data_IF_340974803143
#
_entry.id   IF_340974803143
#
_cell.length_a   1.000
_cell.length_b   1.000
_cell.length_c   1.000
_cell.angle_alpha   90.00
_cell.angle_beta   90.00
_cell.angle_gamma   90.00
#
_symmetry.space_group_name_H-M   'P 1'
#
loop_
_entity.id
_entity.type
_entity.pdbx_description
1 polymer ?
#
# COMPACT_ATOMS: atom_id res chain seq x y z
N UNK A 1 -2.78 10.27 -4.43
CA UNK A 1 -1.44 10.86 -4.24
C UNK A 1 -1.08 11.51 -5.13
N UNK A 2 -0.03 12.50 -5.36
CA UNK A 2 0.33 13.06 -6.42
C UNK A 2 0.87 12.04 -7.84
N UNK A 3 0.19 12.77 -8.83
CA UNK A 3 0.33 11.13 -10.12
C UNK A 3 1.66 10.95 -10.34
N UNK A 4 2.57 11.98 -10.09
CA UNK A 4 4.06 11.54 -10.39
C UNK A 4 5.01 11.34 -9.15
N UNK A 5 4.17 10.91 -8.19
CA UNK A 5 4.75 10.62 -6.82
C UNK A 5 5.06 8.91 -6.82
N UNK A 6 5.99 8.03 -6.64
CA UNK A 6 5.69 6.65 -6.45
C UNK A 6 5.08 5.92 -5.41
N UNK A 7 4.73 4.85 -5.51
CA UNK A 7 3.96 4.24 -4.32
C UNK A 7 4.91 4.36 -3.11
N UNK A 8 5.56 3.98 -3.06
CA UNK A 8 6.29 4.33 -1.77
C UNK A 8 6.41 5.17 -1.09
N UNK A 9 6.66 6.52 -1.81
CA UNK A 9 6.51 7.45 -1.34
C UNK A 9 5.30 8.15 -0.98
N UNK A 10 4.25 8.09 -1.67
CA UNK A 10 2.66 7.69 -1.64
C UNK A 10 2.26 7.46 -0.03
N UNK A 11 2.85 5.96 0.03
CA UNK A 11 2.76 5.08 1.08
C UNK A 11 3.73 5.69 2.39
N UNK A 12 4.60 6.70 2.02
CA UNK A 12 5.76 7.25 3.06
C UNK A 12 5.25 8.18 3.57
N UNK A 13 4.02 9.38 2.93
CA UNK A 13 3.92 10.71 2.78
C UNK A 13 3.02 10.85 4.40
N UNK A 14 3.29 11.69 4.21
CA UNK A 14 2.75 12.16 6.21
C UNK A 14 3.30 11.52 7.82
N UNK A 15 4.51 10.11 7.32
CA UNK A 15 4.59 9.58 8.49
C UNK A 15 6.35 9.79 8.68
N UNK A 16 6.52 10.02 9.97
CA UNK A 16 8.02 9.79 10.14
C UNK A 16 8.51 8.14 10.17
N UNK A 17 9.72 8.26 10.02
CA UNK A 17 10.34 7.08 9.35
C UNK A 17 11.21 7.12 8.26
N UNK A 18 12.69 6.28 8.10
CA UNK A 18 12.92 6.61 6.88
C UNK A 18 12.19 5.30 5.84
N UNK A 19 13.02 5.49 4.68
CA UNK A 19 12.80 5.05 3.73
C UNK A 19 12.66 3.02 3.80
N UNK A 20 13.81 2.52 4.44
CA UNK A 20 13.72 1.59 4.53
C UNK A 20 12.45 0.75 5.49
N UNK A 21 11.90 1.75 6.43
CA UNK A 21 11.08 1.16 7.65
C UNK A 21 10.09 1.43 7.17
N UNK A 22 9.58 2.45 5.96
CA UNK A 22 8.34 2.36 5.06
C UNK A 22 8.20 1.04 4.32
N UNK A 23 9.31 0.70 3.53
CA UNK A 23 9.37 -0.18 2.54
C UNK A 23 9.15 -1.62 3.08
N UNK A 24 9.95 -1.94 4.17
CA UNK A 24 9.31 -2.95 5.07
C UNK A 24 7.91 -3.29 5.50
N UNK A 25 7.69 -2.06 6.44
CA UNK A 25 5.84 -1.48 6.63
C UNK A 25 5.00 -2.36 5.28
N UNK A 26 5.46 -1.68 4.44
CA UNK A 26 4.56 -1.60 2.70
C UNK A 26 4.54 -3.16 2.45
N UNK A 27 5.67 -4.18 2.70
CA UNK A 27 5.56 -5.60 2.44
C UNK A 27 5.24 -6.72 3.11
N UNK A 28 5.13 -5.92 4.12
CA UNK A 28 4.51 -6.25 5.50
C UNK A 28 2.92 -6.67 5.21
N UNK A 29 2.41 -5.85 5.21
CA UNK A 29 0.74 -5.11 4.99
C UNK A 29 0.35 -6.35 3.36
N UNK A 30 1.15 -6.81 2.75
CA UNK A 30 1.28 -7.97 1.89
C UNK A 30 0.20 -7.53 0.51
N UNK A 31 0.33 -5.91 0.41
CA UNK A 31 -1.14 -5.05 -0.23
C UNK A 31 -0.28 -4.77 -1.65
N UNK A 32 1.57 -5.08 -1.73
CA UNK A 32 2.17 -4.65 -2.91
C UNK A 32 3.29 -5.89 -3.01
N UNK A 33 4.21 -5.98 -3.76
CA UNK A 33 5.25 -6.05 -4.11
C UNK A 33 6.50 -5.19 -3.87
N UNK A 34 7.69 -5.58 -4.06
CA UNK A 34 8.93 -4.67 -3.92
C UNK A 34 9.32 -3.99 -5.17
N UNK A 35 8.69 -4.62 -6.38
CA UNK A 35 9.07 -3.54 -7.93
C UNK A 35 8.05 -2.91 -8.08
N UNK A 36 6.87 -3.10 -7.50
CA UNK A 36 6.10 -1.46 -7.65
C UNK A 36 6.32 -0.73 -7.10
N UNK A 37 7.41 -0.36 -6.38
CA UNK A 37 7.26 0.85 -5.32
C UNK A 37 7.94 1.84 -5.97
N UNK A 38 8.56 1.56 -6.87
CA UNK A 38 8.95 2.82 -7.88
C UNK A 38 7.89 3.33 -9.20
N UNK A 39 6.76 2.92 -9.27
CA UNK A 39 5.84 2.83 -9.99
C UNK A 39 4.81 4.01 -9.42
N UNK A 40 4.90 5.27 -10.52
CA UNK A 40 4.45 6.42 -10.43
C UNK A 40 2.75 6.31 -9.68
N UNK A 41 1.99 6.83 -9.17
CA UNK A 41 0.78 6.32 -8.86
C UNK A 41 -0.32 7.11 -9.96
N UNK A 42 -0.03 7.66 -11.03
CA UNK A 42 -0.80 7.71 -12.14
C UNK A 42 -0.66 6.74 -13.23
N UNK A 43 0.14 6.05 -12.87
CA UNK A 43 0.30 4.48 -13.64
C UNK A 43 -0.78 3.67 -12.41
N UNK A 44 -0.67 3.53 -11.96
CA UNK A 44 -1.48 2.05 -11.03
C UNK A 44 -2.78 2.24 -11.93
N UNK A 45 -3.27 0.95 -11.55
CA UNK A 45 -4.44 0.60 -11.88
C UNK A 45 -5.76 1.21 -10.94
N UNK A 46 -6.83 0.99 -11.39
CA UNK A 46 -8.31 1.53 -9.84
C UNK A 46 -7.83 0.71 -8.18
N UNK A 47 -7.66 -0.99 -8.95
CA UNK A 47 -7.17 -1.80 -7.80
C UNK A 47 -6.22 -1.87 -7.02
N UNK A 48 -5.22 -1.13 -7.83
CA UNK A 48 -4.07 -0.66 -7.26
C UNK A 48 -4.07 0.86 -6.46
N UNK A 49 -4.69 1.34 -6.89
CA UNK A 49 -5.09 2.79 -6.32
C UNK A 49 -5.92 2.06 -4.94
N UNK A 50 -6.70 1.43 -4.70
CA UNK A 50 -7.71 1.49 -3.68
C UNK A 50 -6.77 0.42 -3.04
N UNK A 51 -5.80 -0.55 -3.35
CA UNK A 51 -4.71 -0.98 -1.97
C UNK A 51 -3.87 -0.12 -1.74
N UNK A 52 -3.26 0.72 -2.58
CA UNK A 52 -2.58 1.78 -1.82
C UNK A 52 -3.60 2.46 -0.91
N UNK A 53 -4.70 2.74 -0.78
CA UNK A 53 -5.12 3.96 -0.07
C UNK A 53 -5.70 2.95 0.89
N UNK A 54 -6.23 1.84 1.13
CA UNK A 54 -6.06 0.61 1.90
C UNK A 54 -4.58 0.45 3.03
N UNK A 55 -3.56 0.44 2.34
CA UNK A 55 -2.45 0.62 2.57
C UNK A 55 -1.73 1.74 3.56
N UNK A 56 -2.22 2.82 3.03
CA UNK A 56 -2.33 3.97 3.90
C UNK A 56 -3.32 4.06 4.94
N UNK A 57 -3.88 3.66 4.87
CA UNK A 57 -5.06 3.51 6.26
C UNK A 57 -4.10 2.30 7.22
N UNK A 58 -4.26 0.93 6.87
CA UNK A 58 -4.04 -0.20 7.65
C UNK A 58 -2.26 0.20 8.00
N UNK A 59 -1.01 1.42 7.05
CA UNK A 59 -0.18 1.99 8.04
C UNK A 59 -0.16 2.78 8.87
N UNK A 60 -1.06 3.24 9.57
CA UNK A 60 -1.59 4.21 10.53
C UNK A 60 -1.49 3.63 11.76
N UNK A 61 -0.91 4.13 13.23
CA UNK A 61 -1.73 3.71 14.33
C UNK A 61 -3.02 4.19 14.28
N UNK A 62 -3.89 3.15 14.80
CA UNK A 62 -5.38 3.05 14.53
C UNK A 62 -6.07 2.24 16.14
N UNK A 63 -6.81 2.89 16.75
CA UNK A 63 -7.26 2.11 18.14
C UNK A 63 -8.33 1.30 17.71
N UNK A 64 -9.25 1.75 16.72
CA UNK A 64 -10.13 0.75 16.13
C UNK A 64 -10.49 1.17 14.65
N UNK A 65 -9.97 0.22 13.48
CA UNK A 65 -10.36 0.15 12.30
C UNK A 65 -11.62 -0.40 11.78
N UNK A 66 -12.93 0.22 11.74
CA UNK A 66 -13.59 -0.47 11.03
C UNK A 66 -13.89 -0.56 9.30
N UNK A 67 -14.04 -1.78 8.84
CA UNK A 67 -13.91 -1.93 7.40
C UNK A 67 -14.99 -2.88 7.35
N UNK A 68 -16.26 -1.99 6.11
CA UNK A 68 -17.22 -3.09 5.87
C UNK A 68 -16.91 -3.30 4.57
N UNK A 69 -16.89 -5.00 4.34
CA UNK A 69 -16.88 -5.65 3.11
C UNK A 69 -15.29 -5.37 2.33
N UNK A 70 -13.98 -5.13 3.10
CA UNK A 70 -12.67 -4.78 2.29
C UNK A 70 -12.63 -5.35 1.56
N UNK A 71 -13.18 -6.74 1.41
CA UNK A 71 -12.58 -8.18 0.41
C UNK A 71 -13.06 -8.37 -1.12
N UNK A 72 -14.27 -7.45 -1.38
CA UNK A 72 -14.95 -7.68 -2.06
C UNK A 72 -13.93 -7.18 -4.04
N UNK A 73 -13.22 -6.83 -4.02
CA UNK A 73 -12.60 -6.32 -4.83
C UNK A 73 -10.82 -6.69 -4.88
N UNK A 74 -10.21 -7.33 -3.87
CA UNK A 74 -9.11 -7.14 -3.25
C UNK A 74 -9.18 -8.75 -3.07
N UNK A 75 -8.76 -9.40 -4.25
CA UNK A 75 -7.94 -10.54 -4.46
C UNK A 75 -6.72 -10.79 -3.83
N UNK A 76 -6.39 -11.36 -2.71
CA UNK A 76 -4.69 -11.64 -2.33
C UNK A 76 -4.37 -12.23 -3.77
N UNK A 77 -3.15 -11.71 -4.62
CA UNK A 77 -3.27 -12.69 -4.87
C UNK A 77 -2.02 -13.61 -4.04
N UNK A 78 -2.61 -14.70 -3.91
CA UNK A 78 -1.66 -15.35 -3.35
C UNK A 78 -0.12 -15.35 -3.23
N UNK A 79 0.60 -15.58 -2.68
CA UNK A 79 2.10 -15.16 -2.80
C UNK A 79 2.21 -16.61 -2.90
N UNK A 80 2.04 -17.42 -4.04
CA UNK A 80 2.70 -18.41 -4.21
C UNK A 80 3.96 -18.70 -4.39
N UNK A 81 4.84 -18.66 -3.21
CA UNK A 81 5.64 -19.37 -3.46
C UNK A 81 5.61 -20.01 -1.68
N UNK A 82 5.42 -21.82 -1.85
CA UNK A 82 6.19 -22.70 -1.83
C UNK A 82 5.83 -23.64 -2.77
#
# INVERSE_FOLDING_TARGET
GRPDETVLAAFARDRPGDRADHAAHLLSLGLFAREHFAVPVGRLSTGQRRRLALARLLGRPADVLLLDEPTNHLSPALAEEV
#
